data_IF_832417297218
#
_entry.id   IF_832417297218
#
_cell.length_a   1.000
_cell.length_b   1.000
_cell.length_c   1.000
_cell.angle_alpha   90.00
_cell.angle_beta   90.00
_cell.angle_gamma   90.00
#
_symmetry.space_group_name_H-M   'P 1'
#
loop_
_entity.id
_entity.type
_entity.pdbx_description
1 polymer ?
#
# COMPACT_ATOMS: atom_id res chain seq x y z
N UNK A 1 16.46 -82.51 -28.41
CA UNK A 1 15.66 -80.99 -28.28
C UNK A 1 16.77 -79.98 -27.34
N UNK A 2 16.34 -78.71 -28.69
CA UNK A 2 16.84 -76.88 -27.77
C UNK A 2 15.97 -76.62 -26.82
N UNK A 3 16.17 -76.38 -26.30
CA UNK A 3 15.33 -75.55 -25.18
C UNK A 3 15.81 -73.81 -25.34
N UNK A 4 14.89 -73.25 -25.40
CA UNK A 4 15.22 -71.81 -25.80
C UNK A 4 15.30 -71.27 -24.36
N UNK A 5 16.36 -70.21 -24.03
CA UNK A 5 15.83 -69.49 -22.50
C UNK A 5 14.93 -68.10 -23.09
N UNK A 6 14.15 -67.76 -23.10
CA UNK A 6 13.72 -65.97 -22.95
C UNK A 6 14.13 -65.35 -21.70
N UNK A 7 15.23 -64.14 -22.40
CA UNK A 7 15.08 -62.93 -20.76
C UNK A 7 14.41 -62.19 -21.61
N UNK A 8 13.31 -61.96 -20.39
CA UNK A 8 12.79 -60.69 -20.65
C UNK A 8 13.25 -59.64 -19.52
N UNK A 9 13.33 -58.32 -19.92
CA UNK A 9 14.60 -57.11 -19.58
C UNK A 9 12.91 -56.50 -19.16
N UNK A 10 12.83 -56.12 -17.37
CA UNK A 10 12.23 -56.03 -17.23
C UNK A 10 12.36 -54.41 -17.03
N UNK A 11 12.22 -53.26 -17.74
CA UNK A 11 12.27 -52.01 -17.94
C UNK A 11 11.57 -50.80 -16.44
N UNK A 12 12.13 -51.05 -15.50
CA UNK A 12 11.89 -49.94 -14.15
C UNK A 12 11.70 -48.46 -14.37
N UNK A 13 10.83 -48.11 -15.31
CA UNK A 13 10.61 -46.70 -15.13
C UNK A 13 10.61 -45.80 -13.99
N UNK A 14 11.54 -45.22 -13.80
CA UNK A 14 11.38 -44.00 -13.07
C UNK A 14 11.07 -42.89 -12.97
N UNK A 15 9.85 -42.78 -12.61
CA UNK A 15 8.70 -41.44 -12.20
C UNK A 15 9.53 -40.40 -11.40
N UNK A 16 10.14 -39.15 -11.82
CA UNK A 16 10.88 -38.35 -11.00
C UNK A 16 9.61 -37.26 -10.56
N UNK A 17 9.16 -37.58 -9.43
CA UNK A 17 8.11 -36.89 -8.96
C UNK A 17 9.01 -35.44 -8.96
N UNK A 18 8.78 -34.75 -10.06
CA UNK A 18 8.83 -33.20 -9.77
C UNK A 18 8.44 -32.55 -8.70
N UNK A 19 9.01 -32.69 -7.07
CA UNK A 19 8.13 -31.43 -6.18
C UNK A 19 7.78 -29.91 -6.66
N UNK A 20 6.09 -30.08 -7.19
CA UNK A 20 5.55 -28.49 -7.79
C UNK A 20 6.39 -27.87 -6.15
N UNK A 21 7.97 -26.94 -5.42
CA UNK A 21 7.49 -26.00 -4.94
C UNK A 21 6.65 -24.78 -4.72
N UNK A 22 6.19 -25.03 -3.77
CA UNK A 22 4.78 -24.89 -3.69
C UNK A 22 5.67 -23.17 -3.37
N UNK A 23 5.17 -21.79 -3.81
CA UNK A 23 5.40 -20.27 -3.67
C UNK A 23 5.36 -19.61 -2.57
N UNK A 24 6.23 -19.30 -1.85
CA UNK A 24 6.88 -18.83 -0.80
C UNK A 24 5.92 -17.19 -0.49
N UNK A 25 6.13 -16.92 0.46
CA UNK A 25 5.82 -15.47 1.05
C UNK A 25 7.01 -14.53 0.16
N UNK A 26 8.17 -14.54 0.83
CA UNK A 26 9.34 -14.30 0.32
C UNK A 26 9.72 -14.09 -1.17
N UNK A 27 9.06 -15.55 -2.17
CA UNK A 27 9.38 -15.07 -3.13
C UNK A 27 8.87 -14.20 -3.75
N UNK A 28 7.07 -14.02 -3.54
CA UNK A 28 6.00 -13.51 -3.86
C UNK A 28 6.45 -11.86 -3.84
N UNK A 29 7.14 -11.49 -2.28
CA UNK A 29 7.76 -10.01 -2.16
C UNK A 29 8.74 -9.69 -2.98
N UNK A 30 9.81 -10.81 -3.73
CA UNK A 30 10.74 -10.50 -4.27
C UNK A 30 10.26 -10.59 -5.98
N UNK A 31 9.52 -10.97 -6.47
CA UNK A 31 8.58 -10.59 -7.50
C UNK A 31 7.68 -9.38 -7.53
N UNK A 32 7.01 -9.13 -6.58
CA UNK A 32 6.81 -7.65 -6.49
C UNK A 32 7.37 -6.86 -6.40
N UNK A 33 8.91 -6.77 -5.70
CA UNK A 33 9.95 -6.03 -5.63
C UNK A 33 10.69 -5.70 -7.74
N UNK A 34 10.29 -6.63 -7.63
CA UNK A 34 11.38 -6.80 -9.34
C UNK A 34 10.20 -6.18 -10.67
N UNK A 35 9.11 -6.57 -10.37
CA UNK A 35 7.58 -6.40 -10.92
C UNK A 35 7.38 -4.56 -11.03
N UNK A 36 7.88 -3.64 -9.83
CA UNK A 36 8.00 -2.47 -9.21
C UNK A 36 9.34 -1.67 -9.72
N UNK A 37 9.83 -2.36 -10.50
CA UNK A 37 10.97 -1.94 -11.10
C UNK A 37 12.28 -2.55 -9.94
N UNK A 38 12.52 -3.55 -9.27
CA UNK A 38 13.60 -3.44 -8.49
C UNK A 38 13.65 -2.85 -7.25
N UNK A 39 14.22 -3.77 -5.92
CA UNK A 39 14.46 -3.00 -4.36
C UNK A 39 15.07 -2.21 -4.38
N UNK A 40 16.70 -1.80 -5.43
CA UNK A 40 17.43 -0.64 -5.30
C UNK A 40 17.11 0.28 -5.76
N UNK A 41 16.15 0.47 -7.06
CA UNK A 41 15.24 1.55 -7.46
C UNK A 41 14.08 1.95 -6.28
N UNK A 42 13.63 1.31 -5.55
CA UNK A 42 12.72 1.49 -5.00
C UNK A 42 13.62 2.34 -3.72
N UNK A 43 14.30 1.75 -3.50
CA UNK A 43 14.92 2.16 -1.96
C UNK A 43 15.69 2.97 -2.42
N UNK A 44 15.97 3.62 -3.47
CA UNK A 44 16.98 5.07 -3.89
C UNK A 44 15.47 6.16 -4.00
N UNK A 45 14.22 5.64 -3.88
CA UNK A 45 13.27 6.84 -3.85
C UNK A 45 13.34 7.77 -2.46
N UNK A 46 13.76 8.74 -2.47
CA UNK A 46 13.98 9.46 -0.89
C UNK A 46 12.95 10.20 -0.59
N UNK A 47 12.36 10.66 -1.51
CA UNK A 47 11.04 11.48 -1.70
C UNK A 47 10.41 11.23 -2.69
N UNK A 48 8.90 11.37 -2.45
CA UNK A 48 7.55 11.53 -3.27
C UNK A 48 6.47 12.83 -3.33
N UNK A 49 6.12 13.43 -4.47
CA UNK A 49 5.12 13.77 -4.00
C UNK A 49 4.39 13.36 -5.08
N UNK A 50 2.85 13.33 -5.11
CA UNK A 50 1.46 13.15 -5.60
C UNK A 50 0.44 14.13 -5.74
N UNK A 51 0.46 14.19 -6.83
CA UNK A 51 -0.92 15.32 -6.99
C UNK A 51 -1.99 14.89 -8.15
N UNK A 52 -3.52 15.36 -7.88
CA UNK A 52 -4.35 14.67 -8.67
C UNK A 52 -5.70 14.82 -7.92
N UNK A 53 -6.65 14.35 -8.00
CA UNK A 53 -7.99 14.30 -7.50
C UNK A 53 -9.07 12.82 -7.13
N UNK A 54 -8.91 13.98 -5.42
CA UNK A 54 -9.43 12.51 -5.07
C UNK A 54 -11.29 12.65 -5.30
N UNK A 55 -12.22 11.93 -5.86
CA UNK A 55 -13.24 12.08 -5.63
C UNK A 55 -14.20 11.32 -4.66
N UNK A 56 -15.31 11.61 -3.87
CA UNK A 56 -15.98 11.65 -2.79
C UNK A 56 -17.18 11.31 -3.53
N UNK A 57 -17.68 9.80 -3.25
CA UNK A 57 -19.03 9.32 -3.92
C UNK A 57 -19.72 8.98 -2.88
N UNK A 58 -20.61 9.36 -2.93
CA UNK A 58 -21.87 9.41 -1.68
C UNK A 58 -23.46 9.41 -2.04
N UNK A 59 -24.24 9.10 -1.60
CA UNK A 59 -25.70 8.54 -1.61
C UNK A 59 -26.38 10.34 -2.60
N UNK A 60 -25.66 11.17 -2.23
CA UNK A 60 -26.08 12.48 -2.52
C UNK A 60 -25.06 13.22 -3.62
N UNK A 61 -24.52 12.50 -4.34
CA UNK A 61 -23.34 12.77 -5.22
C UNK A 61 -22.15 12.96 -5.09
N UNK A 62 -21.42 13.13 -6.10
CA UNK A 62 -20.13 13.04 -5.66
C UNK A 62 -19.19 14.26 -5.46
N UNK A 63 -18.21 14.70 -5.45
CA UNK A 63 -17.59 15.61 -4.52
C UNK A 63 -15.98 16.17 -5.36
N UNK A 64 -15.42 16.34 -5.90
CA UNK A 64 -14.11 16.55 -6.63
C UNK A 64 -13.45 17.41 -5.70
N UNK A 65 -12.02 16.62 -4.99
CA UNK A 65 -11.17 17.41 -3.96
C UNK A 65 -9.67 17.32 -4.44
N UNK A 66 -9.04 18.55 -4.85
CA UNK A 66 -7.95 18.65 -5.82
C UNK A 66 -6.53 18.07 -4.26
N UNK A 67 -6.23 16.76 -4.62
CA UNK A 67 -5.32 15.77 -3.73
C UNK A 67 -4.08 16.02 -3.98
N UNK A 68 -2.98 16.16 -2.63
CA UNK A 68 -1.57 16.56 -2.87
C UNK A 68 -0.93 15.60 -1.66
N UNK A 69 0.09 14.75 -2.16
CA UNK A 69 0.33 13.82 -1.22
C UNK A 69 2.14 13.95 -1.49
N UNK A 70 2.66 14.31 0.25
CA UNK A 70 3.91 13.88 0.33
C UNK A 70 4.83 13.19 0.70
N UNK A 71 5.74 12.34 0.58
CA UNK A 71 6.30 11.33 1.53
C UNK A 71 7.64 11.57 1.49
N UNK A 72 8.17 11.32 2.77
CA UNK A 72 10.11 11.15 2.89
C UNK A 72 10.52 10.38 3.20
N UNK A 73 11.28 10.00 3.10
CA UNK A 73 11.94 8.63 3.67
C UNK A 73 12.74 8.75 5.50
N UNK A 74 12.51 7.83 5.77
CA UNK A 74 11.90 6.90 6.33
C UNK A 74 10.86 6.34 6.14
N UNK A 75 9.93 7.64 6.70
CA UNK A 75 8.23 7.39 7.29
C UNK A 75 7.74 8.63 8.04
N UNK A 76 8.09 9.85 6.83
CA UNK A 76 7.29 11.02 6.86
C UNK A 76 5.95 11.17 5.72
N UNK A 77 5.05 11.32 5.71
CA UNK A 77 3.92 11.84 5.27
C UNK A 77 2.96 12.74 5.58
N UNK A 78 2.64 14.16 4.84
CA UNK A 78 1.58 15.03 4.22
C UNK A 78 0.95 14.71 3.67
N UNK A 79 -0.93 14.61 3.37
CA UNK A 79 -1.70 14.55 2.24
C UNK A 79 -2.75 15.80 2.97
N UNK A 80 -2.83 16.53 1.69
CA UNK A 80 -3.87 17.58 1.46
C UNK A 80 -4.97 17.80 0.80
N UNK A 81 -6.30 17.42 1.06
CA UNK A 81 -7.43 17.50 0.52
C UNK A 81 -8.22 19.01 0.33
N UNK A 82 -8.16 19.94 -0.88
CA UNK A 82 -8.34 20.63 -1.05
C UNK A 82 -9.70 21.61 -2.10
N UNK A 83 -10.79 21.67 -1.17
CA UNK A 83 -11.75 22.42 -2.07
C UNK A 83 -12.50 23.30 -1.41
N UNK A 84 -13.09 24.45 -2.49
CA UNK A 84 -13.51 25.88 -2.14
C UNK A 84 -12.80 26.55 -1.67
N UNK A 85 -10.83 26.33 -2.10
CA UNK A 85 -10.41 27.07 -1.00
C UNK A 85 -9.57 27.25 0.43
N UNK A 86 -10.33 26.15 0.99
CA UNK A 86 -9.75 25.38 2.24
C UNK A 86 -9.36 23.89 1.65
N UNK A 87 -8.05 23.65 2.42
CA UNK A 87 -7.09 22.62 2.27
C UNK A 87 -7.62 22.19 3.79
N UNK A 88 -7.80 20.94 3.83
CA UNK A 88 -7.75 19.61 5.17
C UNK A 88 -6.29 19.28 4.91
N UNK A 89 -5.66 19.09 6.00
CA UNK A 89 -4.09 18.19 6.03
C UNK A 89 -3.92 17.68 7.00
N UNK A 90 -3.30 16.25 6.69
CA UNK A 90 -2.92 15.40 8.08
C UNK A 90 -1.92 15.17 7.75
N UNK A 91 -0.06 14.36 8.76
CA UNK A 91 0.75 14.77 8.40
C UNK A 91 1.59 13.86 9.46
N UNK A 92 2.36 13.51 9.38
CA UNK A 92 2.94 12.16 10.15
C UNK A 92 4.53 12.96 9.98
N UNK A 93 5.44 12.80 11.40
CA UNK A 93 6.78 13.16 10.79
C UNK A 93 7.38 12.38 11.25
N UNK A 94 6.91 10.94 11.68
CA UNK A 94 8.05 9.76 11.75
C UNK A 94 8.00 9.58 13.45
N UNK A 95 7.10 10.25 14.29
CA UNK A 95 7.15 10.61 15.75
C UNK A 95 5.82 10.85 16.24
N UNK A 96 5.02 12.04 15.68
CA UNK A 96 3.60 12.55 16.00
C UNK A 96 2.91 12.74 14.52
N UNK A 97 1.44 12.78 15.14
CA UNK A 97 0.68 12.82 13.73
C UNK A 97 -0.04 14.26 14.05
N UNK A 98 -0.43 15.02 12.90
CA UNK A 98 -1.90 15.98 13.14
C UNK A 98 -2.40 16.52 12.04
N UNK A 99 -3.48 17.34 12.39
CA UNK A 99 -4.11 17.38 11.42
C UNK A 99 -4.68 18.74 10.98
N UNK A 100 -5.64 19.34 10.13
CA UNK A 100 -5.96 20.63 10.20
C UNK A 100 -7.06 20.49 9.63
N UNK A 101 -8.56 20.51 10.01
CA UNK A 101 -10.07 19.83 9.46
C UNK A 101 -10.92 21.13 9.51
N UNK A 102 -10.52 21.90 8.29
CA UNK A 102 -11.46 22.81 8.26
C UNK A 102 -12.75 22.95 7.76
N UNK A 103 -13.08 22.11 7.52
CA UNK A 103 -14.92 21.14 6.93
C UNK A 103 -15.23 20.79 8.18
N UNK A 104 -14.53 20.80 8.94
CA UNK A 104 -15.47 20.43 10.44
C UNK A 104 -15.09 21.85 11.47
N UNK A 105 -14.97 22.96 11.02
CA UNK A 105 -14.96 23.75 11.76
C UNK A 105 -13.44 23.95 12.25
N UNK A 106 -12.71 23.41 12.48
CA UNK A 106 -10.84 23.63 13.29
C UNK A 106 -10.20 23.92 12.12
N UNK A 107 -10.12 24.58 12.46
CA UNK A 107 -8.83 25.49 11.47
C UNK A 107 -7.31 25.46 12.19
N UNK A 108 -6.92 25.42 13.41
CA UNK A 108 -5.84 25.23 13.87
C UNK A 108 -5.30 23.72 13.39
N UNK A 109 -4.09 23.49 13.79
CA UNK A 109 -3.65 22.48 14.12
C UNK A 109 -3.70 21.83 15.59
N UNK A 110 -4.35 20.65 14.93
CA UNK A 110 -4.21 19.61 16.40
C UNK A 110 -3.66 17.93 15.90
N UNK A 111 -3.42 17.36 17.25
CA UNK A 111 -2.83 15.80 17.18
C UNK A 111 -3.71 15.32 16.93
N UNK A 112 -3.56 14.12 16.13
CA UNK A 112 -4.29 13.10 15.98
C UNK A 112 -4.65 12.06 16.99
N UNK A 113 -5.25 11.44 17.11
CA UNK A 113 -5.52 10.18 17.96
C UNK A 113 -4.75 9.20 17.85
N UNK A 114 -3.88 8.21 18.91
CA UNK A 114 -3.46 7.10 18.58
C UNK A 114 -3.68 6.78 17.59
N UNK A 115 -4.85 6.13 17.49
CA UNK A 115 -5.12 4.96 16.72
C UNK A 115 -5.31 5.77 14.99
N UNK A 116 -5.77 7.49 14.75
CA UNK A 116 -5.60 7.66 13.60
C UNK A 116 -3.85 8.36 12.95
N UNK A 117 -3.15 8.05 14.37
CA UNK A 117 -1.61 8.58 14.18
C UNK A 117 -0.98 7.33 13.66
N UNK A 118 -1.24 6.11 14.35
CA UNK A 118 -0.91 4.69 13.67
C UNK A 118 -1.19 4.31 12.65
N UNK A 119 -2.27 4.92 11.80
CA UNK A 119 -3.16 4.63 10.67
C UNK A 119 -2.44 5.24 9.56
N UNK A 120 -1.54 6.48 9.55
CA UNK A 120 -0.91 7.19 9.05
C UNK A 120 0.40 7.16 8.89
N UNK A 121 1.18 6.16 10.47
CA UNK A 121 2.13 5.80 10.77
C UNK A 121 2.37 5.00 8.99
N UNK A 122 1.31 3.77 9.04
CA UNK A 122 1.42 2.89 8.21
C UNK A 122 1.12 2.78 6.97
N UNK A 123 0.60 3.83 6.52
CA UNK A 123 0.65 4.57 4.94
C UNK A 123 1.91 5.25 4.93
N UNK A 124 2.83 5.67 5.66
CA UNK A 124 3.93 6.77 5.62
C UNK A 124 4.77 6.13 4.32
N UNK A 125 5.18 4.76 4.49
CA UNK A 125 6.63 4.30 3.82
C UNK A 125 5.90 4.47 2.02
N UNK A 126 7.10 5.53 1.46
CA UNK A 126 7.55 5.21 -0.17
C UNK A 126 7.45 3.93 -0.57
N UNK A 127 8.03 2.71 0.00
CA UNK A 127 8.65 1.08 -0.30
C UNK A 127 7.12 0.55 -0.30
N UNK A 128 6.24 1.25 0.22
CA UNK A 128 5.14 -0.28 0.88
C UNK A 128 5.01 -0.90 1.74
N UNK A 129 4.02 -1.55 2.27
CA UNK A 129 4.23 -2.60 3.65
C UNK A 129 5.18 -3.53 3.55
N UNK A 130 5.22 -4.45 2.11
CA UNK A 130 5.87 -5.21 1.41
C UNK A 130 7.07 -5.56 1.66
N UNK A 131 8.33 -4.32 1.22
CA UNK A 131 9.33 -3.96 0.80
C UNK A 131 10.10 -3.62 2.30
N UNK A 132 11.12 -4.30 2.38
CA UNK A 132 11.80 -4.31 4.22
C UNK A 132 10.87 -4.53 4.98
N UNK A 133 9.71 -5.64 4.74
CA UNK A 133 8.87 -5.75 5.82
C UNK A 133 9.75 -6.31 7.50
N UNK A 134 10.60 -6.67 7.43
CA UNK A 134 11.31 -7.29 8.53
C UNK A 134 11.82 -6.09 9.53
N UNK A 135 12.10 -5.57 8.53
CA UNK A 135 13.14 -4.20 9.21
C UNK A 135 11.50 -3.25 9.50
N UNK A 136 10.78 -3.16 9.15
CA UNK A 136 9.75 -2.49 9.60
C UNK A 136 8.96 -3.47 10.96
N UNK A 137 9.33 -4.17 11.36
CA UNK A 137 8.92 -5.17 12.19
C UNK A 137 7.62 -5.89 11.83
N UNK A 138 7.58 -5.82 10.93
CA UNK A 138 6.18 -6.42 10.29
C UNK A 138 6.27 -8.19 9.97
N UNK A 139 5.37 -8.69 10.32
CA UNK A 139 5.32 -10.00 9.64
C UNK A 139 4.60 -10.44 8.57
N UNK A 140 4.65 -11.60 7.66
CA UNK A 140 4.18 -11.70 6.42
C UNK A 140 3.35 -13.35 6.21
N UNK A 141 2.57 -13.65 5.73
CA UNK A 141 2.03 -15.08 5.51
C UNK A 141 1.55 -14.83 4.37
N UNK A 142 1.72 -15.97 3.45
CA UNK A 142 1.22 -16.10 2.32
C UNK A 142 -0.07 -17.04 2.58
N UNK A 143 -0.94 -16.67 2.15
CA UNK A 143 -2.23 -17.36 2.59
C UNK A 143 -3.22 -18.18 1.42
N UNK A 144 -2.36 -18.42 0.40
CA UNK A 144 -2.49 -19.21 -0.80
C UNK A 144 -3.31 -17.91 -2.00
N UNK A 145 -4.29 -18.83 -2.72
CA UNK A 145 -5.17 -17.82 -3.87
C UNK A 145 -6.46 -17.51 -3.35
N UNK A 146 -6.94 -16.27 -3.96
CA UNK A 146 -8.25 -15.77 -3.66
C UNK A 146 -8.75 -15.42 -4.76
N UNK A 147 -10.03 -15.50 -5.41
CA UNK A 147 -10.96 -14.70 -6.54
C UNK A 147 -11.05 -13.33 -6.88
N UNK A 148 -10.36 -12.83 -7.13
CA UNK A 148 -10.38 -10.88 -6.71
C UNK A 148 -11.07 -10.65 -8.30
N UNK A 149 -12.37 -10.61 -8.04
CA UNK A 149 -13.11 -10.20 -9.76
C UNK A 149 -13.20 -10.46 -10.55
N UNK A 150 -12.44 -11.97 -10.43
CA UNK A 150 -12.17 -13.89 -11.76
C UNK A 150 -10.41 -13.89 -12.14
N UNK A 151 -9.97 -12.78 -10.86
CA UNK A 151 -8.30 -13.28 -11.09
C UNK A 151 -7.66 -13.59 -9.35
N UNK A 152 -7.14 -14.75 -9.94
CA UNK A 152 -6.53 -15.68 -9.13
C UNK A 152 -5.41 -15.38 -7.98
N UNK A 153 -5.88 -14.51 -7.78
CA UNK A 153 -4.70 -12.87 -6.76
C UNK A 153 -4.16 -14.17 -5.93
N UNK A 154 -2.48 -13.77 -5.58
CA UNK A 154 -1.80 -14.34 -4.29
C UNK A 154 -2.24 -13.22 -3.30
N UNK A 155 -2.58 -13.97 -1.98
CA UNK A 155 -3.14 -13.32 -1.10
C UNK A 155 -2.18 -13.43 0.39
N UNK A 156 -1.48 -12.03 0.48
CA UNK A 156 -0.80 -12.02 1.40
C UNK A 156 -1.48 -11.77 2.74
N UNK A 157 -1.37 -12.04 3.86
CA UNK A 157 -1.52 -11.29 5.42
C UNK A 157 -0.04 -10.41 5.71
N UNK A 158 -0.05 -9.23 5.88
CA UNK A 158 1.03 -8.69 6.56
C UNK A 158 0.01 -8.12 8.07
N UNK A 159 0.50 -8.74 9.09
CA UNK A 159 0.72 -8.28 10.45
C UNK A 159 1.80 -6.60 10.38
N UNK A 160 1.58 -5.85 10.85
CA UNK A 160 2.22 -4.72 10.85
C UNK A 160 2.61 -3.99 12.68
N UNK A 161 3.40 -3.47 12.65
CA UNK A 161 4.35 -3.40 14.13
C UNK A 161 2.93 -2.48 14.76
N UNK A 162 2.21 -1.77 14.43
CA UNK A 162 0.97 -0.86 14.37
C UNK A 162 0.66 -1.92 15.50
N UNK A 163 -0.13 -2.85 15.00
CA UNK A 163 -0.81 -3.73 15.54
C UNK A 163 -1.89 -4.07 14.00
N UNK A 164 -2.39 -3.24 13.12
CA UNK A 164 -3.00 -3.45 12.24
C UNK A 164 -2.47 -4.56 11.68
N UNK A 165 -4.07 -5.05 10.52
CA UNK A 165 -3.55 -5.99 9.66
C UNK A 165 -4.01 -5.08 8.18
N UNK A 166 -3.04 -5.77 7.10
CA UNK A 166 -3.49 -5.53 5.59
C UNK A 166 -3.39 -7.14 5.13
N UNK A 167 -3.95 -7.08 4.01
CA UNK A 167 -4.68 -7.97 3.14
C UNK A 167 -4.30 -7.88 2.08
N UNK A 168 -2.83 -8.29 1.46
CA UNK A 168 -2.41 -7.95 0.37
C UNK A 168 -2.80 -8.66 -1.00
N UNK A 169 -3.36 -8.17 -2.14
CA UNK A 169 -3.42 -9.25 -3.62
C UNK A 169 -2.69 -8.68 -4.55
N UNK A 170 -1.56 -9.60 -4.63
CA UNK A 170 -0.68 -9.49 -5.75
C UNK A 170 -1.81 -10.17 -7.05
N UNK A 171 -1.36 -9.39 -8.15
CA UNK A 171 -1.59 -10.18 -9.85
C UNK A 171 -0.84 -11.50 -10.06
N UNK A 172 -1.57 -12.36 -10.35
CA UNK A 172 -0.68 -13.68 -10.67
C UNK A 172 0.62 -13.74 -11.73
N UNK A 173 0.21 -12.72 -12.79
CA UNK A 173 0.95 -12.45 -13.83
C UNK A 173 2.10 -11.61 -13.59
N UNK A 174 1.87 -10.33 -13.23
CA UNK A 174 2.49 -9.52 -13.05
C UNK A 174 3.17 -9.09 -11.74
N UNK A 175 2.77 -9.29 -10.63
CA UNK A 175 3.27 -9.51 -9.68
C UNK A 175 3.36 -8.12 -8.66
N UNK A 176 2.09 -6.96 -9.34
CA UNK A 176 1.14 -6.09 -8.92
C UNK A 176 0.47 -5.91 -8.25
N UNK A 177 0.35 -5.24 -6.74
CA UNK A 177 -0.73 -4.90 -6.10
C UNK A 177 -2.26 -4.76 -6.53
N UNK A 178 -2.89 -5.45 -6.91
CA UNK A 178 -4.59 -5.42 -7.18
C UNK A 178 -5.35 -4.58 -6.44
N UNK A 179 -5.15 -5.67 -4.73
CA UNK A 179 -5.78 -4.88 -4.48
C UNK A 179 -5.27 -4.88 -2.69
N UNK A 180 -5.58 -4.26 -1.73
CA UNK A 180 -5.47 -4.14 -0.52
C UNK A 180 -6.74 -4.20 0.82
N UNK A 181 -7.41 -5.26 1.35
CA UNK A 181 -8.12 -5.22 2.81
C UNK A 181 -7.21 -4.52 3.77
N UNK A 182 -7.44 -3.11 4.42
CA UNK A 182 -6.80 -2.90 5.44
C UNK A 182 -8.08 -3.29 6.95
N UNK A 183 -7.04 -3.49 7.77
CA UNK A 183 -7.93 -4.00 9.21
C UNK A 183 -7.12 -2.65 10.32
N UNK A 184 -8.19 -1.89 10.85
CA UNK A 184 -7.40 -1.18 11.30
C UNK A 184 -8.45 -0.33 12.46
N UNK A 185 -8.07 -0.54 13.94
CA UNK A 185 -8.88 0.49 15.09
C UNK A 185 -8.86 1.74 14.79
N UNK A 186 -10.06 2.62 14.61
CA UNK A 186 -10.31 3.10 14.68
C UNK A 186 -11.20 4.00 15.60
N UNK A 187 -10.68 5.03 16.94
CA UNK A 187 -11.47 5.32 17.59
C UNK A 187 -11.95 4.21 18.62
N UNK A 188 -11.20 3.29 18.54
CA UNK A 188 -11.81 1.95 19.40
C UNK A 188 -12.65 1.01 19.04
N UNK A 189 -13.00 1.21 17.67
CA UNK A 189 -13.61 0.42 16.84
C UNK A 189 -12.96 -0.22 15.51
N UNK A 190 -12.93 -1.50 15.14
CA UNK A 190 -12.46 -2.01 14.12
C UNK A 190 -13.36 -1.74 12.87
N UNK A 191 -12.50 -1.12 12.05
CA UNK A 191 -12.81 -0.57 10.99
C UNK A 191 -11.58 -1.30 9.57
N UNK A 192 -12.81 -1.30 8.47
CA UNK A 192 -12.47 -2.35 7.46
C UNK A 192 -11.92 -1.68 6.02
N UNK A 193 -10.87 -1.25 5.60
CA UNK A 193 -11.25 -0.41 4.27
C UNK A 193 -10.67 -1.26 3.16
N UNK A 194 -11.32 -1.07 1.72
CA UNK A 194 -10.32 -2.05 1.03
C UNK A 194 -10.15 -1.06 -0.32
N UNK A 195 -8.67 -1.13 -0.94
CA UNK A 195 -8.30 -0.68 -2.34
C UNK A 195 -8.13 -0.76 -3.12
N UNK A 196 -8.07 -0.79 -4.03
CA UNK A 196 -8.36 -1.10 -5.12
C UNK A 196 -7.68 -0.60 -6.50
N UNK A 197 -6.21 -1.08 -6.83
CA UNK A 197 -4.95 -0.55 -7.23
C UNK A 197 -5.09 -0.36 -8.86
N UNK A 198 -4.88 0.65 -9.72
CA UNK A 198 -4.93 0.67 -11.19
C UNK A 198 -3.74 1.25 -11.78
N UNK A 199 -3.71 1.75 -13.47
CA UNK A 199 -2.86 2.49 -13.96
C UNK A 199 -1.55 2.44 -13.66
N UNK A 200 -0.61 1.75 -13.67
CA UNK A 200 0.90 1.48 -13.30
C UNK A 200 1.60 2.74 -13.61
N UNK A 201 1.84 3.52 -13.39
CA UNK A 201 3.17 4.07 -14.26
C UNK A 201 4.15 4.26 -13.81
N UNK A 202 5.72 4.63 -14.35
CA UNK A 202 6.88 4.55 -13.62
C UNK A 202 7.08 6.04 -13.32
N UNK A 203 7.84 6.04 -12.03
CA UNK A 203 8.58 7.46 -11.50
C UNK A 203 10.01 6.85 -11.36
N UNK A 204 10.58 7.30 -11.95
CA UNK A 204 12.09 7.08 -11.75
C UNK A 204 12.37 6.10 -11.62
N UNK A 205 11.79 4.89 -12.93
CA UNK A 205 11.98 3.56 -12.89
C UNK A 205 11.23 2.44 -11.96
N UNK A 206 10.79 3.08 -11.11
CA UNK A 206 9.61 2.49 -9.76
C UNK A 206 8.37 2.71 -10.76
N UNK A 207 7.44 1.74 -10.87
CA UNK A 207 6.14 1.11 -10.99
C UNK A 207 5.34 2.18 -9.55
N UNK A 208 4.39 2.98 -9.58
CA UNK A 208 3.12 3.12 -8.32
C UNK A 208 1.75 3.70 -9.19
N UNK A 209 0.50 3.02 -8.56
CA UNK A 209 -0.39 3.13 -8.78
C UNK A 209 -0.72 4.35 -8.94
N UNK A 210 -1.72 4.90 -10.01
CA UNK A 210 -2.06 6.26 -10.44
C UNK A 210 -3.84 6.24 -10.31
N UNK A 211 -4.27 5.33 -10.19
CA UNK A 211 -5.89 4.87 -9.84
C UNK A 211 -6.12 4.24 -8.47
N UNK A 212 -6.85 4.65 -7.17
CA UNK A 212 -6.99 4.16 -6.25
C UNK A 212 -8.39 4.11 -6.18
N UNK A 213 -9.14 3.32 -6.50
CA UNK A 213 -10.40 3.20 -5.65
C UNK A 213 -10.53 2.85 -4.34
N UNK A 214 -11.36 3.15 -3.31
CA UNK A 214 -11.45 2.93 -1.99
C UNK A 214 -12.66 2.81 -1.70
N UNK A 215 -12.99 1.77 -0.92
CA UNK A 215 -14.18 1.31 0.21
C UNK A 215 -14.23 1.11 1.28
N UNK A 216 -14.84 1.79 1.98
CA UNK A 216 -15.15 1.58 3.54
C UNK A 216 -16.08 1.06 4.00
N UNK A 217 -15.88 -0.14 4.53
CA UNK A 217 -17.59 -0.98 4.89
C UNK A 217 -18.13 -0.27 6.00
N UNK A 218 -17.62 0.60 6.91
CA UNK A 218 -18.47 1.35 7.88
C UNK A 218 -18.83 2.78 7.78
N UNK A 219 -19.13 2.94 6.41
CA UNK A 219 -20.69 3.96 5.76
C UNK A 219 -18.98 5.22 5.67
N UNK A 220 -17.92 5.03 5.37
CA UNK A 220 -16.98 6.31 5.27
C UNK A 220 -17.14 6.84 3.75
N UNK A 221 -18.15 5.98 3.11
CA UNK A 221 -17.97 6.46 1.48
C UNK A 221 -17.12 5.83 0.81
N UNK A 222 -17.52 5.89 -0.57
CA UNK A 222 -16.36 5.32 -1.26
C UNK A 222 -15.71 6.73 -2.08
N UNK A 223 -14.29 6.51 -2.29
CA UNK A 223 -13.57 7.42 -3.00
C UNK A 223 -12.93 6.81 -4.35
N UNK A 224 -12.49 7.84 -5.61
CA UNK A 224 -11.62 7.90 -6.39
C UNK A 224 -10.34 8.75 -6.37
N UNK A 225 -9.46 8.16 -6.55
CA UNK A 225 -8.09 8.85 -6.34
C UNK A 225 -7.71 9.17 -7.82
N UNK A 226 -7.46 9.51 -8.71
CA UNK A 226 -6.69 10.10 -9.60
C UNK A 226 -5.47 10.67 -9.56
N UNK A 227 -4.25 9.90 -9.85
CA UNK A 227 -3.10 10.99 -10.07
C UNK A 227 -2.70 11.08 -10.75
N UNK A 228 -2.45 12.90 -11.15
CA UNK A 228 -2.27 13.36 -12.29
C UNK A 228 -0.98 13.63 -12.12
N UNK A 229 -0.25 13.89 -11.88
CA UNK A 229 1.31 13.98 -11.32
C UNK A 229 2.02 13.15 -10.44
N UNK A 230 3.44 12.97 -10.54
CA UNK A 230 4.06 12.13 -9.69
C UNK A 230 5.91 12.46 -9.85
N UNK A 231 6.54 13.02 -9.01
CA UNK A 231 7.58 13.15 -9.01
C UNK A 231 8.54 12.95 -7.88
N UNK A 232 9.61 12.29 -7.72
CA UNK A 232 10.41 11.28 -6.86
C UNK A 232 11.91 12.16 -6.85
N UNK A 233 11.93 12.07 -5.47
CA UNK A 233 13.50 12.66 -4.95
C UNK A 233 13.55 14.45 -5.39
N UNK A 234 12.15 15.03 -5.16
CA UNK A 234 12.35 16.43 -5.03
C UNK A 234 12.90 16.88 -3.58
N UNK A 235 13.44 18.11 -3.49
CA UNK A 235 13.45 18.45 -2.40
C UNK A 235 12.67 18.71 -1.19
N UNK A 236 12.20 17.68 -0.21
CA UNK A 236 10.80 18.37 0.95
C UNK A 236 11.81 18.58 1.88
N UNK A 237 11.03 19.68 2.36
CA UNK A 237 11.58 20.45 3.82
C UNK A 237 11.01 19.70 4.99
N UNK A 238 11.66 19.24 6.17
CA UNK A 238 10.88 18.66 7.21
C UNK A 238 9.86 19.26 7.61
N UNK A 239 10.01 20.56 8.02
CA UNK A 239 9.11 21.63 8.88
C UNK A 239 7.82 21.23 7.57
N UNK A 240 7.35 20.53 7.07
CA UNK A 240 6.10 20.27 6.14
C UNK A 240 5.24 19.00 6.88
N UNK A 241 6.23 18.51 7.39
CA UNK A 241 5.53 16.97 7.84
C UNK A 241 5.43 17.23 9.78
N UNK A 242 6.19 18.21 10.30
CA UNK A 242 6.14 18.61 11.64
C UNK A 242 5.27 19.23 12.08
N UNK A 243 4.65 19.06 13.41
CA UNK A 243 3.21 19.57 14.30
C UNK A 243 3.88 21.37 14.05
N UNK A 244 3.29 22.26 13.42
CA UNK A 244 3.04 23.86 13.32
C UNK A 244 3.17 24.46 14.28
N UNK A 245 4.59 25.34 14.87
CA UNK A 245 4.77 26.06 15.30
C UNK A 245 4.30 27.25 15.40
N UNK A 246 3.04 27.53 16.22
CA UNK A 246 2.95 29.07 16.17
C UNK A 246 3.68 30.10 15.76
N UNK A 247 3.92 31.01 15.43
CA UNK A 247 4.92 31.74 15.35
C UNK A 247 4.03 33.12 15.92
N UNK A 248 4.58 32.93 17.71
CA UNK A 248 4.33 33.72 19.10
C UNK A 248 4.21 35.35 18.10
N UNK A 249 3.15 35.55 17.73
CA UNK A 249 2.86 37.41 17.23
C UNK A 249 3.56 37.76 18.20
N UNK A 250 4.96 38.28 17.33
CA UNK A 250 6.06 39.57 18.60
C UNK A 250 5.04 41.11 17.90
#
# INVERSE_FOLDING_TARGET
MRTKVVLVFGMVALAAATAAHAITADELIAKNAAARGGADKIAAIKSLKLEGKLRFIGGFGSIDVGYAQYQKAPDSVRSEGTVQGLTQVQAWDGKEAWQISPFQGRKDPERMSADDAKALADDASISGALIDYKAKGSKIEYLGTEDIDGTQAHKLKVSLKSGNTEYIYLDPDHFLEIRTVAQRMVRGTESESTADFGDYEQVNGVYFPFSVATHSKDGGGDTQLTIEKAQANEPLDDAMFAFPVSKSAK
#
